data_IF_420695831461
#
_entry.id   IF_420695831461
#
_cell.length_a   1.000
_cell.length_b   1.000
_cell.length_c   1.000
_cell.angle_alpha   90.00
_cell.angle_beta   90.00
_cell.angle_gamma   90.00
#
_symmetry.space_group_name_H-M   'P 1'
#
loop_
_entity.id
_entity.type
_entity.pdbx_description
1 polymer ?
#
# COMPACT_ATOMS: atom_id res chain seq x y z
N UNK A 1 -22.11 -21.83 12.45
CA UNK A 1 -21.29 -20.85 12.07
C UNK A 1 -21.74 -19.57 11.82
N UNK A 2 -22.18 -19.04 11.96
CA UNK A 2 -23.24 -17.87 11.28
C UNK A 2 -22.42 -16.85 10.62
N UNK A 3 -22.93 -16.56 9.37
CA UNK A 3 -22.54 -15.99 8.22
C UNK A 3 -22.42 -14.49 9.10
N UNK A 4 -21.43 -13.70 9.20
CA UNK A 4 -21.51 -12.11 9.54
C UNK A 4 -21.85 -11.58 7.82
N UNK A 5 -23.31 -10.82 8.19
CA UNK A 5 -23.60 -10.07 7.32
C UNK A 5 -22.48 -8.83 6.98
N UNK A 6 -21.96 -8.88 5.87
CA UNK A 6 -21.50 -7.85 5.55
C UNK A 6 -21.98 -6.48 5.50
N UNK A 7 -21.76 -5.69 5.92
CA UNK A 7 -22.24 -4.33 6.26
C UNK A 7 -21.81 -3.52 4.80
N UNK A 8 -22.28 -3.58 3.83
CA UNK A 8 -22.32 -2.59 3.03
C UNK A 8 -22.82 -1.80 2.94
N UNK A 9 -22.16 -0.33 3.50
CA UNK A 9 -22.41 1.15 3.65
C UNK A 9 -21.72 1.90 2.38
N UNK A 10 -22.44 2.87 1.72
CA UNK A 10 -21.36 3.83 0.86
C UNK A 10 -21.16 4.47 2.16
N UNK A 11 -19.41 5.03 2.03
CA UNK A 11 -18.75 5.83 2.86
C UNK A 11 -19.29 7.46 2.69
N UNK A 12 -20.03 7.75 3.02
CA UNK A 12 -21.25 9.05 3.06
C UNK A 12 -20.26 10.33 3.29
N UNK A 13 -19.59 9.48 4.37
CA UNK A 13 -18.37 10.97 4.82
C UNK A 13 -17.01 10.28 4.70
N UNK A 14 -16.49 11.13 3.85
CA UNK A 14 -14.91 11.32 3.75
C UNK A 14 -14.72 12.24 4.43
N UNK A 15 -14.17 11.71 6.05
CA UNK A 15 -13.81 12.52 6.71
C UNK A 15 -12.91 13.28 6.42
N UNK A 16 -12.21 14.57 7.24
CA UNK A 16 -11.39 15.85 6.58
C UNK A 16 -10.26 15.40 7.61
N UNK A 17 -9.22 14.46 6.81
CA UNK A 17 -7.89 14.19 7.37
C UNK A 17 -7.06 15.62 6.50
N UNK A 18 -6.14 15.90 7.40
CA UNK A 18 -4.91 16.67 6.98
C UNK A 18 -4.66 16.20 5.50
N UNK A 19 -4.28 16.47 4.28
CA UNK A 19 -3.19 15.51 3.63
C UNK A 19 -2.08 14.89 3.42
N UNK A 20 -2.11 13.78 3.84
CA UNK A 20 -1.30 12.51 4.25
C UNK A 20 -0.60 13.32 3.41
N UNK A 21 1.04 13.05 4.18
CA UNK A 21 2.73 13.31 3.60
C UNK A 21 2.82 12.10 3.38
N UNK A 22 3.46 10.84 2.13
CA UNK A 22 3.67 9.84 1.50
C UNK A 22 5.50 9.86 2.16
N UNK A 23 6.35 10.54 2.07
CA UNK A 23 7.35 10.48 2.42
C UNK A 23 7.44 10.95 3.54
N UNK A 24 6.77 11.78 4.44
CA UNK A 24 6.61 11.64 6.00
C UNK A 24 6.65 9.94 6.32
N UNK A 25 5.55 9.62 5.67
CA UNK A 25 4.55 7.93 6.16
C UNK A 25 5.99 7.06 5.63
N UNK A 26 6.81 7.36 4.37
CA UNK A 26 7.92 6.38 4.41
C UNK A 26 9.22 6.47 5.19
N UNK A 27 9.09 7.46 6.13
CA UNK A 27 10.28 7.67 6.95
C UNK A 27 10.34 6.74 8.08
N UNK A 28 8.92 6.93 8.67
CA UNK A 28 8.43 5.63 9.93
C UNK A 28 7.60 4.56 9.22
N UNK A 29 7.82 4.10 7.92
CA UNK A 29 6.99 2.73 7.83
C UNK A 29 8.07 2.28 7.18
N UNK A 30 9.39 1.46 7.09
CA UNK A 30 10.06 1.23 6.58
C UNK A 30 9.85 -0.62 6.80
N UNK A 31 9.23 -0.99 6.96
CA UNK A 31 8.48 -2.17 6.88
C UNK A 31 6.94 -1.96 7.20
N UNK A 32 6.04 -2.46 6.30
CA UNK A 32 4.53 -3.02 6.71
C UNK A 32 4.20 -4.24 6.20
N UNK A 33 3.15 -4.56 6.49
CA UNK A 33 2.25 -6.02 6.09
C UNK A 33 1.00 -5.73 5.78
N UNK A 34 0.50 -5.82 4.56
CA UNK A 34 -0.85 -5.74 4.21
C UNK A 34 -1.92 -6.43 4.88
N UNK A 35 -2.95 -6.15 5.67
CA UNK A 35 -3.73 -6.70 6.50
C UNK A 35 -5.23 -6.46 5.94
N UNK A 36 -5.38 -5.44 4.92
CA UNK A 36 -6.84 -5.90 4.29
C UNK A 36 -6.53 -5.31 2.89
N UNK A 37 -7.03 -6.06 1.50
CA UNK A 37 -7.31 -5.36 0.43
C UNK A 37 -8.79 -5.54 -0.15
N UNK A 38 -9.36 -4.93 -1.17
CA UNK A 38 -10.64 -4.45 -1.37
C UNK A 38 -11.35 -5.48 -2.01
N UNK A 39 -10.64 -6.78 -2.69
CA UNK A 39 -11.18 -7.69 -3.60
C UNK A 39 -11.61 -8.86 -3.23
N UNK A 40 -10.97 -9.08 -1.96
CA UNK A 40 -10.48 -10.72 -1.08
C UNK A 40 -9.97 -11.35 -2.07
N UNK A 41 -9.44 -11.32 -3.12
CA UNK A 41 -9.49 -12.70 -3.84
C UNK A 41 -7.76 -13.47 -3.59
N UNK A 42 -7.42 -13.02 -2.28
CA UNK A 42 -6.21 -13.47 -1.21
C UNK A 42 -4.91 -13.48 -2.37
N UNK A 43 -4.72 -12.57 -3.32
CA UNK A 43 -3.17 -12.42 -4.05
C UNK A 43 -2.06 -11.90 -2.75
N UNK A 44 -2.98 -10.53 -2.64
CA UNK A 44 -2.07 -9.90 -1.29
C UNK A 44 -2.01 -10.39 0.35
N UNK A 45 -2.73 -11.27 0.53
CA UNK A 45 -2.49 -12.53 1.91
C UNK A 45 -1.43 -12.38 2.44
N UNK A 46 -0.85 -12.24 3.33
CA UNK A 46 0.36 -11.99 4.26
C UNK A 46 1.16 -11.21 3.15
N UNK A 47 0.80 -10.52 2.46
CA UNK A 47 1.92 -9.18 2.24
C UNK A 47 2.96 -8.80 2.56
N UNK A 48 4.21 -8.63 3.03
CA UNK A 48 5.27 -7.90 3.22
C UNK A 48 5.43 -6.76 2.37
N UNK A 49 5.55 -5.67 2.82
CA UNK A 49 6.28 -4.79 2.23
C UNK A 49 7.80 -3.79 2.63
N UNK A 50 8.62 -4.05 1.94
CA UNK A 50 9.92 -3.77 2.80
C UNK A 50 10.55 -2.39 2.31
N UNK A 51 11.23 -1.43 2.63
CA UNK A 51 11.60 0.12 2.41
C UNK A 51 13.02 -0.70 2.15
N UNK A 52 13.78 -0.85 0.97
CA UNK A 52 15.69 -0.77 0.35
C UNK A 52 15.75 0.36 0.20
N UNK A 53 15.29 1.31 0.02
CA UNK A 53 15.84 3.06 -0.47
C UNK A 53 15.27 3.85 -0.06
N UNK A 54 15.76 4.87 0.95
CA UNK A 54 15.22 6.04 0.77
C UNK A 54 16.00 7.49 0.52
N UNK A 55 15.81 8.09 -0.16
CA UNK A 55 16.35 9.51 -0.17
C UNK A 55 15.28 10.43 0.09
N UNK A 56 15.68 11.15 0.95
CA UNK A 56 14.36 12.29 1.77
C UNK A 56 14.64 13.61 1.21
N UNK A 57 15.90 14.02 0.64
CA UNK A 57 15.92 15.11 0.03
C UNK A 57 15.72 14.97 -1.70
N UNK A 58 16.04 14.42 -2.13
CA UNK A 58 15.88 13.39 -3.72
C UNK A 58 14.01 13.08 -3.75
N UNK A 59 13.78 12.79 -2.69
CA UNK A 59 11.84 12.36 -2.32
C UNK A 59 11.87 11.05 -3.10
N UNK A 60 12.65 10.31 -3.00
CA UNK A 60 12.69 9.07 -3.13
C UNK A 60 12.71 7.86 -2.51
N UNK A 61 12.04 6.81 -3.10
CA UNK A 61 11.99 5.48 -2.14
C UNK A 61 12.02 4.56 -3.07
N UNK A 62 12.40 3.01 -3.07
CA UNK A 62 12.07 1.91 -3.27
C UNK A 62 11.55 0.85 -2.07
N UNK A 63 10.55 0.73 -2.57
CA UNK A 63 9.60 -0.77 -1.72
C UNK A 63 9.33 -2.00 -2.70
N UNK A 64 9.95 -2.95 -1.72
CA UNK A 64 9.47 -4.35 -2.23
C UNK A 64 8.25 -4.72 -1.51
N UNK A 65 7.85 -5.68 -2.56
CA UNK A 65 6.28 -6.10 -1.80
C UNK A 65 7.34 -7.97 -2.14
N UNK A 66 7.05 -8.30 -0.92
CA UNK A 66 6.93 -9.61 -0.89
C UNK A 66 6.45 -10.98 -0.73
N UNK A 67 5.48 -11.37 -1.63
CA UNK A 67 4.41 -11.94 -1.64
C UNK A 67 4.54 -13.53 -1.45
N UNK A 68 4.39 -13.87 -0.45
CA UNK A 68 4.93 -15.61 0.04
C UNK A 68 4.08 -16.78 -1.08
N UNK A 69 2.97 -16.00 -1.62
CA UNK A 69 2.25 -17.52 -2.56
C UNK A 69 1.56 -17.92 -1.76
N UNK A 70 0.68 -17.63 -1.27
CA UNK A 70 -0.41 -18.33 -0.38
C UNK A 70 -1.96 -18.48 -1.05
N UNK A 71 -2.82 -19.12 -0.42
CA UNK A 71 -3.93 -19.16 -1.02
C UNK A 71 -3.74 -20.03 -2.99
N UNK A 72 -3.06 -20.46 -3.31
CA UNK A 72 -2.98 -21.19 -4.72
C UNK A 72 -2.18 -19.72 -5.39
N UNK A 73 -1.66 -19.05 -5.12
CA UNK A 73 -0.83 -17.92 -5.73
C UNK A 73 0.56 -18.27 -5.82
N UNK A 74 1.59 -17.82 -6.93
CA UNK A 74 2.79 -17.69 -7.14
C UNK A 74 3.87 -16.89 -6.12
N UNK A 75 4.24 -17.85 -5.46
CA UNK A 75 5.59 -16.49 -4.58
C UNK A 75 6.36 -15.44 -5.48
N UNK A 76 6.32 -14.45 -5.39
CA UNK A 76 6.65 -13.39 -6.01
C UNK A 76 7.27 -11.63 -5.14
N UNK A 77 8.55 -11.37 -6.12
CA UNK A 77 8.56 -10.36 -5.37
C UNK A 77 8.50 -9.19 -6.15
N UNK A 78 8.04 -8.10 -5.50
CA UNK A 78 7.48 -6.99 -6.59
C UNK A 78 8.36 -5.55 -5.99
N UNK A 79 8.94 -5.12 -7.41
CA UNK A 79 9.76 -3.85 -6.46
C UNK A 79 8.61 -2.45 -7.25
N UNK A 80 8.63 -1.48 -6.35
CA UNK A 80 8.29 -0.43 -6.81
C UNK A 80 9.20 0.72 -6.06
N UNK A 81 9.81 1.61 -7.55
CA UNK A 81 10.27 2.62 -6.95
C UNK A 81 9.51 3.91 -7.38
N UNK A 82 9.18 4.34 -6.11
CA UNK A 82 8.88 5.69 -5.99
C UNK A 82 9.31 7.05 -5.98
N UNK A 83 8.82 8.01 -6.34
CA UNK A 83 9.04 9.31 -6.54
C UNK A 83 7.90 10.35 -6.39
N UNK A 84 8.49 11.73 -5.96
CA UNK A 84 7.28 12.67 -5.89
C UNK A 84 6.44 13.04 -6.82
N UNK A 85 4.99 12.97 -6.40
CA UNK A 85 3.56 13.44 -7.33
C UNK A 85 3.01 14.22 -7.63
N UNK A 86 2.29 14.28 -8.17
CA UNK A 86 1.77 15.93 -8.27
C UNK A 86 1.06 16.66 -6.72
N UNK A 87 0.91 16.13 -6.05
CA UNK A 87 0.34 16.01 -4.24
C UNK A 87 1.25 15.19 -3.37
N UNK A 88 1.18 15.56 -2.07
CA UNK A 88 2.13 14.97 -1.02
C UNK A 88 1.25 13.73 -0.67
N UNK A 89 -0.11 13.62 -0.96
CA UNK A 89 -0.11 11.72 -0.89
C UNK A 89 -0.18 11.24 -2.29
N UNK A 90 0.23 12.07 -2.71
CA UNK A 90 0.51 10.86 -4.34
C UNK A 90 2.16 11.01 -4.68
N UNK A 91 2.15 9.16 -5.36
CA UNK A 91 4.27 9.21 -5.49
C UNK A 91 3.33 8.80 -6.95
N UNK A 92 4.74 8.93 -8.11
CA UNK A 92 4.76 8.12 -8.85
C UNK A 92 5.69 7.13 -8.87
N UNK A 93 5.26 6.18 -9.89
CA UNK A 93 5.92 4.62 -9.96
C UNK A 93 5.80 4.30 -11.35
N UNK A 94 6.82 3.34 -11.84
CA UNK A 94 6.56 2.73 -13.25
C UNK A 94 7.04 1.17 -12.99
N UNK A 95 5.49 0.31 -13.57
CA UNK A 95 4.75 -1.18 -12.85
C UNK A 95 6.21 -2.01 -13.80
N UNK A 96 7.25 -2.65 -13.19
CA UNK A 96 8.57 -3.53 -13.15
C UNK A 96 7.94 -4.75 -14.59
N UNK A 97 6.48 -5.18 -14.80
CA UNK A 97 5.51 -6.08 -15.66
C UNK A 97 4.73 -5.15 -16.33
N UNK A 98 5.03 -3.63 -16.40
CA UNK A 98 3.99 -2.92 -16.76
C UNK A 98 4.29 -2.88 -18.50
N UNK A 99 3.76 -1.93 -19.49
CA UNK A 99 4.35 -1.20 -20.69
C UNK A 99 5.23 0.10 -21.06
N UNK A 100 5.74 -0.06 -19.57
CA UNK A 100 6.62 1.38 -19.28
C UNK A 100 5.98 2.62 -19.15
N UNK A 101 4.19 2.50 -18.94
CA UNK A 101 4.10 3.98 -18.31
C UNK A 101 4.00 4.36 -16.80
N UNK A 102 3.31 5.65 -16.30
CA UNK A 102 4.26 5.77 -15.37
C UNK A 102 2.82 5.70 -14.56
N UNK A 103 2.20 5.36 -13.53
CA UNK A 103 1.21 4.98 -12.66
C UNK A 103 1.30 6.23 -11.12
N UNK A 104 -0.02 6.33 -10.68
CA UNK A 104 0.06 6.93 -9.79
C UNK A 104 -0.31 6.08 -8.58
N UNK A 105 0.70 5.98 -7.16
CA UNK A 105 -0.26 5.42 -5.88
C UNK A 105 -0.92 6.58 -5.18
N UNK A 106 -1.84 6.81 -4.49
CA UNK A 106 -2.62 7.55 -3.58
C UNK A 106 -2.17 7.18 -2.28
N UNK A 107 -2.15 7.88 -1.02
CA UNK A 107 -2.14 7.71 0.29
C UNK A 107 -2.89 8.38 0.92
N UNK A 108 -3.97 7.86 1.17
CA UNK A 108 -5.32 7.81 1.57
C UNK A 108 -5.56 8.73 2.82
N UNK A 109 -4.62 7.89 3.54
CA UNK A 109 -4.78 8.22 5.02
C UNK A 109 -3.55 7.83 5.56
N UNK A 110 -2.74 8.31 6.36
CA UNK A 110 -1.87 7.76 7.64
C UNK A 110 -1.72 8.57 8.79
N UNK A 111 -1.86 7.83 9.90
CA UNK A 111 -1.75 8.60 11.45
C UNK A 111 0.10 8.60 11.03
N UNK A 112 0.96 8.37 10.62
CA UNK A 112 2.53 8.01 10.28
C UNK A 112 2.96 7.26 12.08
N UNK A 113 2.51 6.35 12.40
CA UNK A 113 2.99 5.07 13.50
C UNK A 113 2.39 4.40 13.21
N UNK A 114 1.52 4.13 13.14
CA UNK A 114 0.54 2.43 12.78
C UNK A 114 0.28 2.10 12.22
N UNK A 115 -0.83 2.92 11.30
CA UNK A 115 -1.05 2.65 9.49
C UNK A 115 -1.54 3.35 8.84
N UNK A 116 -2.01 2.82 7.42
CA UNK A 116 -1.50 3.74 5.96
C UNK A 116 -2.56 2.84 5.08
N UNK A 117 -3.87 3.96 5.10
CA UNK A 117 -4.21 3.13 3.52
C UNK A 117 -4.00 3.51 2.51
N UNK A 118 -4.18 2.96 1.40
CA UNK A 118 -3.54 3.44 -0.03
C UNK A 118 -4.26 3.05 -0.96
N UNK A 119 -4.10 3.65 -2.46
CA UNK A 119 -4.83 2.79 -3.62
C UNK A 119 -3.22 2.71 -4.52
N UNK A 120 -3.32 1.74 -4.80
CA UNK A 120 -2.37 1.00 -6.20
C UNK A 120 -2.28 0.64 -6.98
N UNK A 121 -1.84 1.17 -8.47
CA UNK A 121 -2.64 0.10 -9.91
C UNK A 121 -1.73 -1.25 -9.60
N UNK A 122 -2.22 -2.26 -9.61
CA UNK A 122 -1.46 -3.42 -9.75
C UNK A 122 -2.42 -4.49 -10.67
N UNK A 123 -1.42 -5.32 -11.17
CA UNK A 123 -2.10 -6.32 -12.23
C UNK A 123 -3.34 -5.96 -13.09
N UNK A 124 -3.43 -4.41 -13.58
CA UNK A 124 -4.74 -4.54 -14.57
C UNK A 124 -5.71 -3.94 -13.65
N UNK A 125 -5.97 -3.56 -12.36
CA UNK A 125 -6.40 -3.21 -10.84
C UNK A 125 -6.09 -2.30 -10.48
N UNK A 126 -7.16 -1.84 -9.18
CA UNK A 126 -6.82 -0.31 -8.56
C UNK A 126 -6.84 -1.17 -7.03
N UNK A 127 -5.67 -1.63 -6.50
CA UNK A 127 -5.79 -2.46 -5.02
C UNK A 127 -5.86 -0.97 -3.97
N UNK A 128 -7.01 -1.23 -3.34
CA UNK A 128 -7.18 -0.38 -1.64
C UNK A 128 -6.38 -1.34 -0.79
N UNK A 129 -5.45 -0.60 -0.22
CA UNK A 129 -4.85 -2.21 0.64
C UNK A 129 -4.55 -1.28 1.95
N UNK A 130 -4.78 -1.56 3.47
CA UNK A 130 -4.44 -1.31 4.47
C UNK A 130 -2.81 -1.84 4.93
N UNK A 131 -1.95 -0.85 5.07
CA UNK A 131 -0.64 -1.45 5.85
C UNK A 131 -0.89 -0.83 6.95
N UNK A 132 0.14 -2.04 8.20
CA UNK A 132 0.43 -1.91 9.58
C UNK A 132 1.55 -1.84 9.49
N UNK A 133 2.13 -1.38 10.19
CA UNK A 133 2.81 -1.36 11.19
C UNK A 133 3.35 -3.04 11.90
N UNK A 134 4.69 -3.56 11.70
CA UNK A 134 4.40 -5.16 12.26
C UNK A 134 4.42 -5.05 13.75
N UNK A 135 5.35 -4.02 14.08
CA UNK A 135 5.08 -3.94 15.76
C UNK A 135 3.87 -3.67 16.36
N UNK A 136 2.75 -3.48 15.78
CA UNK A 136 1.24 -3.13 16.13
C UNK A 136 0.53 -5.06 16.03
N UNK A 137 1.68 -5.98 15.27
CA UNK A 137 1.02 -6.92 15.05
C UNK A 137 1.02 -7.84 16.27
N UNK A 138 0.01 -7.96 17.06
CA UNK A 138 0.06 -9.53 17.87
C UNK A 138 0.13 -10.41 17.40
N UNK A 139 0.28 -11.60 17.84
CA UNK A 139 0.52 -13.08 17.96
C UNK A 139 -0.57 -13.69 18.55
#
# INVERSE_FOLDING_TARGET
WLDAPQAQGEAKHRLQHNVTDAFKMFRNFPVAVAMFDTDNDGDLDCLTTVRSNFDEEGHKATYTWLLPGVNGHERRNVTFDLREGPSPDKTVFTPEDGDGSEQIANFIYSDNEHCTVLEIPYKNVQECILWMNPKDLKA
#
